data_IF_494751781870
#
_entry.id   IF_494751781870
#
_cell.length_a   1.000
_cell.length_b   1.000
_cell.length_c   1.000
_cell.angle_alpha   90.00
_cell.angle_beta   90.00
_cell.angle_gamma   90.00
#
_symmetry.space_group_name_H-M   'P 1'
#
loop_
_entity.id
_entity.type
_entity.pdbx_description
1 polymer ?
#
# COMPACT_ATOMS: atom_id res chain seq x y z
N UNK A 1 13.41 -17.63 23.35
CA UNK A 1 12.00 -16.83 23.46
C UNK A 1 11.30 -16.73 21.80
N UNK A 2 10.13 -16.63 22.00
CA UNK A 2 9.36 -16.92 20.72
C UNK A 2 9.43 -15.13 20.45
N UNK A 3 9.75 -14.62 19.46
CA UNK A 3 9.42 -13.02 18.96
C UNK A 3 7.99 -13.08 18.81
N UNK A 4 7.49 -12.04 19.35
CA UNK A 4 6.11 -11.28 19.65
C UNK A 4 6.03 -11.32 17.88
N UNK A 5 6.27 -10.90 17.25
CA UNK A 5 6.19 -10.88 15.60
C UNK A 5 6.08 -11.76 15.16
N UNK A 6 6.87 -12.78 15.41
CA UNK A 6 6.77 -14.23 14.32
C UNK A 6 5.82 -15.01 14.86
N UNK A 7 4.97 -15.17 15.93
CA UNK A 7 3.77 -16.32 16.12
C UNK A 7 2.29 -15.05 15.85
N UNK A 8 3.01 -13.95 16.16
CA UNK A 8 1.47 -13.15 15.38
C UNK A 8 1.62 -12.97 14.12
N UNK A 9 2.69 -12.91 13.06
CA UNK A 9 2.53 -13.07 11.23
C UNK A 9 1.56 -14.45 11.22
N UNK A 10 2.59 -15.60 11.78
CA UNK A 10 1.80 -16.87 11.62
C UNK A 10 0.58 -17.11 11.99
N UNK A 11 -0.18 -16.58 13.21
CA UNK A 11 -1.06 -16.81 13.61
C UNK A 11 -2.51 -16.55 12.86
N UNK A 12 -2.28 -14.73 12.19
CA UNK A 12 -3.04 -13.93 11.43
C UNK A 12 -3.15 -14.61 10.03
N UNK A 13 -1.48 -15.00 9.55
CA UNK A 13 -1.87 -15.81 8.26
C UNK A 13 -2.65 -17.00 7.96
N UNK A 14 -2.50 -18.08 8.58
CA UNK A 14 -2.83 -19.24 9.02
C UNK A 14 -4.79 -19.26 9.60
N UNK A 15 -5.14 -18.12 10.40
CA UNK A 15 -6.77 -17.54 10.66
C UNK A 15 -7.21 -17.29 9.30
N UNK A 16 -6.37 -16.92 8.09
CA UNK A 16 -7.19 -16.43 7.15
C UNK A 16 -7.28 -17.29 5.75
N UNK A 17 -6.22 -18.44 6.44
CA UNK A 17 -6.15 -19.75 5.35
C UNK A 17 -4.89 -19.32 4.38
N UNK A 18 -4.19 -18.06 4.54
CA UNK A 18 -3.34 -17.50 3.31
C UNK A 18 -2.00 -18.46 3.31
N UNK A 19 -1.19 -19.11 2.19
CA UNK A 19 -0.19 -19.31 2.52
C UNK A 19 0.96 -18.58 2.00
N UNK A 20 1.61 -19.03 2.87
CA UNK A 20 3.22 -18.66 3.08
C UNK A 20 3.50 -18.07 1.48
N UNK A 21 3.67 -18.79 0.30
CA UNK A 21 3.87 -18.48 -0.89
C UNK A 21 3.21 -17.31 -1.12
N UNK A 22 1.61 -16.85 -0.81
CA UNK A 22 0.90 -16.00 -1.20
C UNK A 22 1.06 -14.67 -0.70
N UNK A 23 1.44 -15.16 0.46
CA UNK A 23 1.56 -13.76 1.46
C UNK A 23 3.15 -12.97 1.22
N UNK A 24 4.22 -13.35 0.61
CA UNK A 24 5.92 -13.23 0.11
C UNK A 24 5.65 -12.58 -0.82
N UNK A 25 4.50 -13.02 -1.68
CA UNK A 25 4.61 -13.16 -3.71
C UNK A 25 5.52 -11.20 -3.62
N UNK A 26 6.68 -11.48 -4.20
CA UNK A 26 7.29 -10.54 -4.95
C UNK A 26 7.71 -9.28 -3.79
N UNK A 27 7.50 -9.67 -2.33
CA UNK A 27 8.49 -9.13 -1.70
C UNK A 27 9.47 -9.80 -0.65
N UNK A 28 9.47 -11.29 -1.03
CA UNK A 28 10.64 -11.89 0.11
C UNK A 28 9.87 -13.54 -0.37
N UNK A 29 11.78 -14.44 -0.17
CA UNK A 29 11.54 -15.65 -0.61
C UNK A 29 10.21 -16.21 0.27
N UNK A 30 9.80 -17.59 -0.02
CA UNK A 30 8.85 -18.34 0.61
C UNK A 30 9.73 -19.17 2.06
N UNK A 31 11.25 -18.79 1.44
CA UNK A 31 12.26 -19.68 2.83
C UNK A 31 12.67 -18.85 3.54
N UNK A 32 12.20 -17.27 3.44
CA UNK A 32 12.80 -15.97 4.47
C UNK A 32 11.63 -15.98 5.24
N UNK A 33 10.37 -15.95 4.55
CA UNK A 33 9.50 -15.92 5.36
C UNK A 33 9.05 -17.18 6.50
N UNK A 34 9.36 -18.08 6.30
CA UNK A 34 9.51 -19.29 6.88
C UNK A 34 9.97 -19.15 8.03
N UNK A 35 11.82 -18.30 7.79
CA UNK A 35 12.41 -18.31 8.97
C UNK A 35 12.09 -16.91 9.98
N UNK A 36 11.71 -15.97 9.27
CA UNK A 36 10.60 -15.13 9.95
C UNK A 36 9.59 -15.56 11.08
N UNK A 37 8.25 -16.59 10.89
CA UNK A 37 7.20 -16.99 11.33
C UNK A 37 7.93 -18.19 12.48
N UNK A 38 9.00 -18.50 12.26
CA UNK A 38 9.82 -19.38 13.14
C UNK A 38 10.56 -18.46 14.32
N UNK A 39 10.49 -17.31 13.65
CA UNK A 39 11.87 -16.10 15.29
C UNK A 39 12.89 -16.57 14.76
N UNK A 40 13.31 -17.43 13.92
CA UNK A 40 15.18 -17.53 13.33
C UNK A 40 15.96 -16.19 13.04
N UNK A 41 14.87 -15.36 12.19
CA UNK A 41 15.15 -13.98 11.94
C UNK A 41 14.26 -12.69 11.79
N UNK A 42 14.81 -11.88 11.89
CA UNK A 42 12.99 -10.51 11.95
C UNK A 42 13.70 -9.89 10.63
N UNK A 43 13.17 -9.17 10.04
CA UNK A 43 12.66 -8.96 8.66
C UNK A 43 12.79 -7.45 9.17
N UNK A 44 13.92 -6.72 7.83
CA UNK A 44 13.59 -5.48 8.40
C UNK A 44 11.63 -4.41 8.30
N UNK A 45 12.30 -3.45 8.69
CA UNK A 45 10.73 -2.63 9.47
C UNK A 45 9.94 -2.52 7.65
N UNK A 46 10.37 -2.49 7.02
CA UNK A 46 9.20 -2.22 5.70
C UNK A 46 9.11 -3.27 5.17
N UNK A 47 9.30 -4.30 5.39
CA UNK A 47 9.59 -6.00 5.17
C UNK A 47 7.84 -5.98 5.97
N UNK A 48 8.09 -6.23 7.18
CA UNK A 48 7.01 -6.30 7.98
C UNK A 48 6.31 -5.73 8.10
N UNK A 49 6.07 -4.17 7.83
CA UNK A 49 5.08 -3.49 7.78
C UNK A 49 3.98 -4.13 6.45
N UNK A 50 4.87 -4.11 5.58
CA UNK A 50 4.35 -4.56 4.18
C UNK A 50 3.34 -6.23 4.83
N UNK A 51 4.36 -6.87 4.97
CA UNK A 51 3.68 -8.37 5.44
C UNK A 51 2.20 -8.11 5.90
N UNK A 52 2.42 -7.18 6.85
CA UNK A 52 1.38 -7.22 8.61
C UNK A 52 0.22 -6.85 7.17
N UNK A 53 0.48 -5.54 6.48
CA UNK A 53 -1.07 -4.78 5.84
C UNK A 53 -1.36 -5.64 4.90
N UNK A 54 -0.64 -6.73 3.85
CA UNK A 54 -1.29 -7.42 3.00
C UNK A 54 -1.94 -8.46 4.20
N UNK A 55 -1.38 -8.60 5.14
CA UNK A 55 -2.91 -9.08 6.20
C UNK A 55 -3.93 -8.45 6.64
N UNK A 56 -4.40 -7.12 6.01
CA UNK A 56 -5.27 -6.24 6.08
C UNK A 56 -5.22 -5.82 7.68
N UNK A 57 -3.87 -5.75 8.60
CA UNK A 57 -4.10 -5.15 9.65
C UNK A 57 -2.98 -4.23 9.51
N UNK A 58 -3.38 -2.87 10.58
CA UNK A 58 -2.15 -1.77 10.81
C UNK A 58 -0.88 -2.31 11.72
N UNK A 59 0.21 -1.96 11.00
CA UNK A 59 1.44 -1.86 11.27
C UNK A 59 1.73 -0.78 12.40
N UNK A 60 0.62 0.20 12.27
CA UNK A 60 0.93 1.17 13.92
C UNK A 60 1.04 0.79 15.08
N UNK A 61 0.70 -0.50 15.27
CA UNK A 61 0.55 -1.04 17.06
C UNK A 61 1.48 -1.95 17.25
N UNK A 62 2.98 -2.14 15.98
CA UNK A 62 3.80 -3.20 16.31
C UNK A 62 4.92 -1.91 16.84
N UNK A 63 5.16 -2.15 17.94
CA UNK A 63 6.76 -1.41 18.48
C UNK A 63 7.93 -2.64 18.62
N UNK A 64 8.81 -2.17 17.53
CA UNK A 64 9.52 -2.89 17.35
C UNK A 64 11.45 -2.06 17.09
N UNK A 65 12.60 -2.32 17.42
CA UNK A 65 13.53 -1.45 17.12
C UNK A 65 13.90 -1.70 15.90
N UNK A 66 14.58 -0.10 15.43
CA UNK A 66 14.70 -0.40 14.05
C UNK A 66 16.40 0.40 14.21
N UNK A 67 17.23 0.42 13.44
CA UNK A 67 18.24 0.49 13.15
C UNK A 67 18.07 2.27 12.90
N UNK A 68 19.47 2.77 12.96
CA UNK A 68 19.71 4.18 12.80
C UNK A 68 19.32 4.67 11.26
N UNK A 69 19.61 4.10 10.46
CA UNK A 69 20.09 3.96 8.68
C UNK A 69 18.04 3.41 8.40
N UNK A 70 17.16 2.38 9.01
CA UNK A 70 15.78 2.52 8.79
C UNK A 70 14.96 3.77 9.55
N UNK A 71 15.79 4.51 10.34
CA UNK A 71 15.01 5.91 10.81
C UNK A 71 14.77 6.55 10.41
N UNK A 72 16.51 6.94 9.65
CA UNK A 72 16.33 7.82 8.68
C UNK A 72 15.60 7.94 7.00
N UNK A 73 15.29 6.39 6.75
CA UNK A 73 14.61 6.30 5.89
C UNK A 73 13.03 6.80 5.96
N UNK A 74 12.75 5.91 7.05
CA UNK A 74 11.29 6.38 7.53
C UNK A 74 10.78 8.02 7.58
N UNK A 75 11.92 8.68 8.56
CA UNK A 75 11.93 10.36 8.63
C UNK A 75 11.66 10.69 7.03
N UNK A 76 12.93 10.28 6.07
CA UNK A 76 12.43 10.71 5.04
C UNK A 76 11.08 10.31 4.02
N UNK A 77 10.80 8.96 4.06
CA UNK A 77 9.99 8.75 3.60
C UNK A 77 8.51 9.54 4.32
N UNK A 78 8.30 9.63 5.54
CA UNK A 78 7.18 10.75 6.51
C UNK A 78 7.55 12.21 5.80
N UNK A 79 8.38 12.03 5.50
CA UNK A 79 8.86 13.94 4.82
C UNK A 79 7.83 14.11 3.53
N UNK A 80 8.69 13.06 3.05
CA UNK A 80 7.91 12.84 1.51
C UNK A 80 6.70 13.29 1.41
N UNK A 81 6.08 12.38 1.92
CA UNK A 81 4.40 12.06 2.38
C UNK A 81 3.78 12.96 2.86
N UNK A 82 4.67 14.02 3.97
CA UNK A 82 4.00 15.28 4.47
C UNK A 82 3.65 16.49 3.36
N UNK A 83 4.83 16.55 2.59
CA UNK A 83 5.14 17.52 1.57
C UNK A 83 4.56 17.29 0.72
N UNK A 84 4.04 15.71 0.10
CA UNK A 84 3.10 15.42 -1.19
C UNK A 84 1.17 16.04 -0.32
N UNK A 85 0.96 16.18 1.05
CA UNK A 85 -0.19 16.23 0.96
C UNK A 85 -0.40 17.79 1.31
N UNK A 86 1.13 18.56 1.70
CA UNK A 86 0.66 20.07 1.25
C UNK A 86 1.70 20.40 0.12
N UNK A 87 0.85 19.59 -1.05
CA UNK A 87 1.18 19.91 -2.59
C UNK A 87 2.62 20.54 -3.04
N UNK A 88 3.16 20.94 -2.14
CA UNK A 88 4.87 21.47 -2.70
C UNK A 88 5.46 20.35 -3.69
N UNK A 89 4.92 20.35 -4.92
CA UNK A 89 6.15 19.19 -5.51
C UNK A 89 7.26 19.76 -5.80
N UNK A 90 7.42 21.03 -5.87
CA UNK A 90 9.20 21.00 -6.03
C UNK A 90 9.91 20.69 -4.63
N UNK A 91 9.82 20.78 -3.56
CA UNK A 91 10.23 20.20 -2.23
C UNK A 91 10.15 18.79 -2.45
N UNK A 92 9.25 18.57 -3.20
CA UNK A 92 9.52 16.48 -3.78
C UNK A 92 10.48 16.59 -4.33
N UNK A 93 10.48 17.02 -5.37
CA UNK A 93 11.75 16.67 -6.05
C UNK A 93 13.07 16.87 -5.64
N UNK A 94 13.02 18.14 -4.73
CA UNK A 94 14.82 18.32 -3.80
C UNK A 94 14.74 17.11 -2.87
N UNK A 95 13.68 16.68 -2.29
CA UNK A 95 13.93 15.41 -1.17
C UNK A 95 14.19 13.94 -1.68
N UNK A 96 13.79 13.81 -3.19
CA UNK A 96 13.90 12.72 -4.01
C UNK A 96 15.63 12.43 -4.43
N UNK A 97 16.09 13.88 -4.99
CA UNK A 97 17.26 14.05 -5.62
C UNK A 97 18.37 14.16 -4.46
N UNK A 98 17.40 14.04 -3.26
CA UNK A 98 19.12 13.91 -1.95
C UNK A 98 19.10 12.28 -1.73
N UNK A 99 19.66 11.68 -2.56
CA UNK A 99 20.56 10.23 -2.40
C UNK A 99 20.83 9.84 -1.12
N UNK A 100 20.34 10.11 0.13
CA UNK A 100 20.82 10.12 1.52
C UNK A 100 19.66 8.92 1.92
N UNK A 101 18.78 8.78 1.55
CA UNK A 101 17.78 8.12 1.60
C UNK A 101 17.63 6.34 1.17
N UNK A 102 18.59 6.77 0.16
CA UNK A 102 18.44 4.64 -0.34
C UNK A 102 19.54 3.75 0.84
N UNK A 103 18.87 3.52 1.60
CA UNK A 103 19.75 2.46 2.15
C UNK A 103 19.74 0.88 1.96
N UNK A 104 20.62 0.23 1.49
CA UNK A 104 20.92 -0.96 1.60
C UNK A 104 20.43 -2.15 2.65
N UNK A 105 20.34 -1.60 3.60
CA UNK A 105 19.66 -2.67 4.82
C UNK A 105 18.39 -2.56 4.78
N UNK A 106 17.55 -2.21 3.90
CA UNK A 106 15.94 -1.92 4.46
C UNK A 106 15.78 -2.43 2.92
N UNK A 107 14.59 -3.05 2.34
CA UNK A 107 14.37 -3.99 1.76
C UNK A 107 14.08 -3.19 -0.02
N UNK A 108 15.21 -3.47 -0.82
CA UNK A 108 15.21 -2.25 -1.96
C UNK A 108 13.84 -2.32 -2.98
N UNK A 109 13.29 -3.48 -3.03
CA UNK A 109 12.24 -3.66 -4.02
C UNK A 109 11.26 -2.64 -3.51
N UNK A 110 10.92 -2.41 -2.09
CA UNK A 110 9.92 -1.81 -1.69
C UNK A 110 10.14 -0.04 -1.60
N UNK A 111 11.63 -0.16 -1.17
CA UNK A 111 11.71 1.08 -1.55
C UNK A 111 11.87 2.20 -3.01
N UNK A 112 12.39 0.90 -3.99
CA UNK A 112 12.31 0.88 -5.47
C UNK A 112 10.58 1.38 -5.36
N UNK A 113 9.81 0.20 -5.37
CA UNK A 113 8.69 1.04 -5.61
C UNK A 113 7.92 2.18 -4.85
N UNK A 114 8.56 2.79 -3.75
CA UNK A 114 8.10 3.87 -3.07
C UNK A 114 8.63 4.68 -4.44
N UNK A 115 9.77 4.87 -4.74
CA UNK A 115 10.65 5.85 -5.30
C UNK A 115 10.06 5.78 -6.43
N UNK A 116 9.38 5.05 -7.11
CA UNK A 116 8.56 5.01 -8.64
C UNK A 116 7.16 5.81 -8.22
N UNK A 117 6.49 5.21 -7.42
CA UNK A 117 5.49 5.64 -6.94
C UNK A 117 5.45 7.27 -6.80
N UNK A 118 6.17 8.16 -6.51
CA UNK A 118 6.68 9.14 -5.71
C UNK A 118 6.91 9.79 -7.30
N UNK A 119 7.91 9.59 -8.57
CA UNK A 119 8.17 9.80 -9.26
C UNK A 119 6.64 10.02 -10.26
N UNK A 120 6.06 9.00 -10.09
CA UNK A 120 4.58 9.33 -11.26
C UNK A 120 3.81 10.42 -10.80
N UNK A 121 3.90 10.57 -9.01
CA UNK A 121 3.22 11.62 -8.86
C UNK A 121 3.52 13.04 -9.27
N UNK A 122 5.23 13.03 -9.06
CA UNK A 122 6.04 14.60 -9.59
C UNK A 122 5.37 14.61 -10.93
N UNK A 123 5.81 13.58 -12.06
CA UNK A 123 5.54 13.82 -13.42
C UNK A 123 4.37 14.43 -13.45
N UNK A 124 3.05 13.52 -12.62
CA UNK A 124 1.77 14.61 -13.20
C UNK A 124 1.61 13.72 -14.08
N UNK A 125 0.62 14.44 -14.81
CA UNK A 125 -0.36 13.84 -16.44
C UNK A 125 0.72 13.70 -17.27
N UNK A 126 2.15 13.56 -17.16
CA UNK A 126 3.05 13.89 -18.32
C UNK A 126 3.40 12.27 -18.22
N UNK A 127 3.21 11.59 -17.13
CA UNK A 127 4.02 10.14 -16.65
C UNK A 127 3.04 9.44 -17.55
N UNK A 128 3.77 8.27 -17.86
CA UNK A 128 3.11 7.11 -18.87
C UNK A 128 2.27 5.96 -17.88
N UNK A 129 1.63 5.61 -18.12
CA UNK A 129 0.57 4.33 -17.68
C UNK A 129 1.71 3.19 -17.70
N UNK A 130 2.47 2.67 -18.21
CA UNK A 130 3.72 1.78 -18.78
C UNK A 130 4.33 1.61 -17.07
N UNK A 131 5.16 2.52 -16.54
CA UNK A 131 6.02 3.29 -15.68
C UNK A 131 5.03 3.07 -14.20
N UNK A 132 4.01 2.76 -14.26
CA UNK A 132 3.19 2.63 -12.89
C UNK A 132 2.83 1.56 -13.14
N UNK A 133 2.50 0.48 -14.30
CA UNK A 133 2.33 -1.01 -14.61
C UNK A 133 3.66 -1.47 -13.86
N UNK A 134 5.15 -0.92 -14.29
CA UNK A 134 5.79 -1.87 -13.78
C UNK A 134 6.25 -1.45 -12.42
N UNK A 135 6.11 -0.38 -11.58
CA UNK A 135 6.27 0.09 -10.45
C UNK A 135 5.21 -0.86 -9.53
N UNK A 136 3.97 -1.47 -10.55
CA UNK A 136 3.10 -2.32 -9.16
C UNK A 136 3.82 -3.68 -9.41
N UNK A 137 4.40 -4.26 -10.82
CA UNK A 137 4.79 -5.79 -11.14
C UNK A 137 5.70 -5.91 -10.40
N UNK A 138 6.29 -4.83 -9.99
CA UNK A 138 7.89 -4.93 -8.85
C UNK A 138 7.47 -5.92 -7.59
N UNK A 139 6.36 -5.88 -7.03
CA UNK A 139 5.96 -6.74 -5.52
C UNK A 139 4.30 -7.35 -6.60
N UNK A 140 4.07 -7.04 -7.52
CA UNK A 140 2.71 -8.25 -7.87
C UNK A 140 3.12 -8.44 -9.40
N UNK A 141 3.73 -9.27 -9.32
CA UNK A 141 4.76 -9.90 -10.82
C UNK A 141 3.59 -10.11 -11.91
N UNK A 142 2.28 -11.06 -11.49
CA UNK A 142 1.01 -10.93 -12.43
C UNK A 142 0.28 -9.94 -12.86
N UNK A 143 0.48 -8.77 -12.60
CA UNK A 143 -0.31 -7.78 -12.44
C UNK A 143 -0.59 -7.59 -13.81
N UNK A 144 -2.08 -7.10 -14.44
CA UNK A 144 -3.11 -7.24 -15.84
C UNK A 144 -3.11 -6.26 -15.94
N UNK A 145 -3.32 -5.41 -15.05
CA UNK A 145 -4.24 -4.29 -15.23
C UNK A 145 -5.06 -4.59 -14.42
N UNK A 146 -5.76 -5.25 -13.70
CA UNK A 146 -6.48 -5.73 -13.14
C UNK A 146 -6.02 -6.35 -11.14
N UNK A 147 -6.93 -6.28 -10.27
CA UNK A 147 -7.36 -7.44 -9.14
C UNK A 147 -7.25 -8.10 -9.39
N UNK A 148 -5.96 -9.14 -8.95
CA UNK A 148 -5.85 -10.84 -8.82
C UNK A 148 -7.13 -11.02 -7.90
N UNK A 149 -7.86 -12.04 -7.78
CA UNK A 149 -8.58 -12.35 -7.00
C UNK A 149 -7.81 -13.00 -5.32
N UNK A 150 -6.47 -13.48 -6.02
CA UNK A 150 -5.98 -14.25 -4.85
C UNK A 150 -4.39 -13.09 -4.47
N UNK A 151 -4.57 -11.84 -4.59
CA UNK A 151 -4.29 -10.77 -4.58
C UNK A 151 -3.96 -10.57 -3.48
N UNK A 152 -2.64 -10.41 -2.37
CA UNK A 152 -2.27 -9.36 -0.82
C UNK A 152 -2.07 -8.21 -1.28
N UNK A 153 -2.45 -6.97 -0.82
CA UNK A 153 -1.96 -5.39 -1.64
C UNK A 153 -1.50 -5.15 0.19
N UNK A 154 -0.22 -4.40 0.19
CA UNK A 154 -0.07 -3.22 1.16
C UNK A 154 -0.60 -1.88 1.11
N UNK A 155 -0.73 -1.19 1.82
CA UNK A 155 -1.33 0.42 1.56
C UNK A 155 -0.36 1.05 0.76
N UNK A 156 0.87 0.68 0.38
CA UNK A 156 1.79 1.46 -0.53
C UNK A 156 1.30 0.73 -1.93
N UNK A 157 1.04 -0.27 -2.08
CA UNK A 157 0.35 -1.33 -3.09
C UNK A 157 -0.65 -0.86 -3.66
N UNK A 158 -1.99 -0.62 -2.96
CA UNK A 158 -3.26 0.23 -3.03
C UNK A 158 -3.31 1.55 -3.38
N UNK A 159 -1.76 2.22 -2.98
CA UNK A 159 -1.89 3.56 -3.34
C UNK A 159 -1.52 3.61 -4.88
N UNK A 160 -0.79 3.31 -5.14
CA UNK A 160 0.12 2.40 -6.65
C UNK A 160 -1.61 2.50 -7.66
N UNK A 161 -1.94 1.11 -7.68
CA UNK A 161 -3.22 1.13 -7.96
C UNK A 161 -4.20 2.23 -7.96
N UNK A 162 -4.28 2.79 -6.94
CA UNK A 162 -5.24 3.93 -7.08
C UNK A 162 -5.11 5.20 -8.02
N UNK A 163 -3.54 5.09 -7.77
CA UNK A 163 -3.38 6.49 -8.88
C UNK A 163 -2.94 5.75 -10.49
N UNK A 164 -2.75 4.38 -10.64
CA UNK A 164 -3.14 3.57 -11.72
C UNK A 164 -4.50 3.99 -12.17
N UNK A 165 -5.44 3.53 -11.32
CA UNK A 165 -6.85 3.35 -11.86
C UNK A 165 -7.33 5.06 -12.55
N UNK A 166 -6.47 6.19 -11.43
CA UNK A 166 -7.00 7.51 -11.98
C UNK A 166 -6.58 8.17 -12.93
N UNK A 167 -5.10 7.38 -13.38
CA UNK A 167 -4.70 7.81 -15.19
C UNK A 167 -5.66 7.03 -16.29
N UNK A 168 -5.57 6.24 -15.54
CA UNK A 168 -6.61 5.11 -17.06
C UNK A 168 -7.94 6.04 -17.05
N UNK A 169 -8.74 6.33 -15.45
CA UNK A 169 -9.85 7.41 -15.77
C UNK A 169 -9.37 8.50 -16.98
N UNK A 170 -8.52 9.32 -16.61
CA UNK A 170 -7.76 10.56 -17.30
C UNK A 170 -7.43 10.32 -18.80
N UNK A 171 -7.01 9.02 -19.30
CA UNK A 171 -6.91 8.62 -20.47
C UNK A 171 -7.56 8.23 -21.40
N UNK A 172 -8.52 6.62 -20.46
CA UNK A 172 -8.75 6.08 -21.54
C UNK A 172 -10.62 5.92 -20.50
N UNK A 173 -11.27 6.59 -20.38
CA UNK A 173 -12.92 5.98 -20.12
C UNK A 173 -13.17 4.46 -19.62
N UNK A 174 -13.65 4.71 -18.82
CA UNK A 174 -13.98 3.26 -18.64
C UNK A 174 -13.67 2.22 -17.75
N UNK A 175 -11.88 2.03 -18.23
CA UNK A 175 -11.00 1.07 -17.71
C UNK A 175 -10.49 1.22 -16.03
N UNK A 176 -10.50 2.29 -16.06
CA UNK A 176 -9.89 2.68 -14.30
C UNK A 176 -11.04 2.57 -13.53
N UNK A 177 -12.29 2.59 -13.99
CA UNK A 177 -13.59 2.89 -12.84
C UNK A 177 -13.72 1.47 -12.48
N UNK A 178 -13.70 0.64 -13.98
CA UNK A 178 -14.05 -1.22 -12.76
C UNK A 178 -12.35 -1.22 -11.68
N UNK A 179 -11.63 -1.43 -12.25
CA UNK A 179 -10.08 -1.37 -11.24
C UNK A 179 -10.59 -0.81 -9.78
N UNK A 180 -10.84 0.70 -9.93
CA UNK A 180 -11.48 1.26 -8.97
C UNK A 180 -12.19 0.49 -7.78
N UNK A 181 -13.34 -0.40 -8.51
CA UNK A 181 -14.63 -0.67 -7.32
C UNK A 181 -13.83 -1.73 -7.32
N UNK A 182 -12.62 -2.66 -7.94
CA UNK A 182 -11.62 -3.69 -7.79
C UNK A 182 -10.95 -3.51 -6.16
N UNK A 183 -10.97 -2.12 -5.93
CA UNK A 183 -10.29 -1.77 -5.00
C UNK A 183 -10.81 -1.68 -3.91
N UNK A 184 -11.66 -0.98 -4.15
CA UNK A 184 -12.71 -0.08 -2.83
C UNK A 184 -13.86 -1.75 -2.19
N UNK A 185 -13.80 -2.79 -3.09
CA UNK A 185 -13.83 -4.23 -2.71
C UNK A 185 -12.98 -4.55 -2.06
N UNK A 186 -12.12 -4.83 -2.69
CA UNK A 186 -10.91 -5.28 -1.45
C UNK A 186 -10.83 -4.74 -0.64
N UNK A 187 -10.35 -3.30 -0.28
CA UNK A 187 -10.52 -2.82 1.25
C UNK A 187 -11.49 -2.98 2.16
N UNK A 188 -12.73 -3.08 1.34
CA UNK A 188 -14.22 -3.43 2.61
C UNK A 188 -13.84 -5.05 2.95
N UNK A 189 -13.55 -5.86 2.50
CA UNK A 189 -13.63 -7.38 2.43
C UNK A 189 -12.24 -7.48 3.25
N UNK A 190 -11.39 -7.23 2.95
CA UNK A 190 -10.01 -7.74 3.90
C UNK A 190 -9.99 -6.90 4.86
N UNK A 191 -9.65 -5.69 4.33
CA UNK A 191 -8.73 -5.11 5.80
C UNK A 191 -10.13 -5.00 6.70
N UNK A 192 -9.58 -5.92 7.61
CA UNK A 192 -10.61 -5.79 8.57
C UNK A 192 -10.30 -5.04 9.89
N UNK A 193 -8.99 -3.96 9.95
CA UNK A 193 -8.38 -3.35 11.34
C UNK A 193 -8.66 -1.85 10.53
N UNK A 194 -8.97 -1.43 10.88
CA UNK A 194 -10.11 0.23 11.14
C UNK A 194 -8.94 1.07 10.90
N UNK A 195 -8.19 0.89 11.79
CA UNK A 195 -6.89 2.26 11.27
C UNK A 195 -6.27 1.96 10.07
N UNK A 196 -5.58 0.53 9.62
CA UNK A 196 -5.64 0.47 8.39
C UNK A 196 -6.57 0.50 7.23
N UNK A 197 -7.24 0.46 7.40
CA UNK A 197 -8.64 0.69 6.75
C UNK A 197 -8.64 2.32 6.59
N UNK A 198 -8.71 3.18 7.44
CA UNK A 198 -8.76 4.68 7.66
C UNK A 198 -7.49 5.32 6.60
N UNK A 199 -6.18 4.84 6.25
CA UNK A 199 -5.13 5.20 5.99
C UNK A 199 -5.29 5.35 4.51
N UNK A 200 -6.40 4.54 3.79
CA UNK A 200 -6.68 4.07 2.42
C UNK A 200 -8.19 4.93 1.64
N UNK A 201 -8.94 3.75 3.07
CA UNK A 201 -10.11 4.10 1.97
C UNK A 201 -10.91 5.33 1.43
N UNK A 202 -10.66 6.38 2.19
CA UNK A 202 -10.74 7.75 2.14
C UNK A 202 -10.85 8.14 0.61
N UNK A 203 -9.47 7.95 0.42
CA UNK A 203 -8.70 8.22 -0.84
C UNK A 203 -9.12 7.46 -1.76
N UNK A 204 -9.85 6.49 -1.81
CA UNK A 204 -10.11 5.77 -2.64
C UNK A 204 -11.73 5.96 -3.05
N UNK A 205 -12.42 6.16 -1.64
CA UNK A 205 -13.87 6.82 -2.20
C UNK A 205 -14.08 7.91 -2.60
N UNK A 206 -12.97 9.10 -2.25
CA UNK A 206 -13.05 10.52 -3.36
C UNK A 206 -12.65 10.45 -4.36
N UNK A 207 -11.87 9.26 -5.09
CA UNK A 207 -10.86 8.87 -6.68
C UNK A 207 -12.50 8.50 -7.08
N UNK A 208 -13.79 7.73 -6.64
CA UNK A 208 -14.66 7.01 -7.04
C UNK A 208 -15.79 8.08 -7.51
N UNK A 209 -16.14 8.70 -6.29
CA UNK A 209 -17.13 10.25 -6.67
C UNK A 209 -16.24 11.21 -7.01
N UNK A 210 -15.31 11.36 -7.83
CA UNK A 210 -14.81 12.38 -8.52
C UNK A 210 -14.93 11.53 -10.01
N UNK A 211 -14.83 10.83 -10.27
CA UNK A 211 -14.31 10.30 -11.69
C UNK A 211 -16.34 9.11 -12.17
N UNK A 212 -16.67 8.69 -11.47
CA UNK A 212 -17.69 7.93 -11.32
C UNK A 212 -19.22 8.82 -11.32
N UNK A 213 -19.19 9.04 -12.36
CA UNK A 213 -20.57 9.16 -12.64
C UNK A 213 -21.82 8.81 -13.17
N UNK A 214 -22.93 9.46 -12.94
CA UNK A 214 -24.55 9.14 -13.45
C UNK A 214 -25.58 8.09 -12.91
N UNK A 215 -25.87 7.13 -13.26
CA UNK A 215 -27.11 6.42 -12.14
C UNK A 215 -26.30 5.74 -11.31
N UNK A 216 -25.25 5.85 -10.31
CA UNK A 216 -24.67 5.39 -9.17
C UNK A 216 -25.18 6.16 -7.78
N UNK A 217 -25.42 7.59 -7.99
CA UNK A 217 -25.81 8.21 -6.74
C UNK A 217 -25.86 7.71 -5.74
N UNK A 218 -26.54 7.17 -5.60
CA UNK A 218 -27.25 6.23 -4.35
C UNK A 218 -25.74 5.01 -3.79
N UNK A 219 -24.92 4.43 -4.82
CA UNK A 219 -23.76 3.65 -4.19
C UNK A 219 -22.33 4.70 -3.63
N UNK A 220 -22.54 6.03 -4.09
CA UNK A 220 -21.67 7.15 -3.91
C UNK A 220 -22.38 7.22 -2.41
N UNK A 221 -23.39 7.43 -1.99
CA UNK A 221 -23.71 8.16 -0.61
C UNK A 221 -23.89 7.17 0.20
N UNK A 222 -23.98 5.46 -0.17
CA UNK A 222 -23.66 4.01 0.77
C UNK A 222 -21.79 4.37 1.20
N UNK A 223 -21.51 5.03 0.23
CA UNK A 223 -20.01 4.76 0.33
C UNK A 223 -19.10 5.81 1.37
N UNK A 224 -19.93 7.11 1.37
CA UNK A 224 -19.93 8.22 1.86
C UNK A 224 -19.89 7.74 3.54
N UNK A 225 -21.04 7.32 3.34
CA UNK A 225 -22.17 6.99 4.74
C UNK A 225 -20.85 6.04 5.32
N UNK A 226 -20.66 4.81 4.69
CA UNK A 226 -19.53 3.56 5.69
C UNK A 226 -18.45 4.25 5.70
N UNK A 227 -18.14 5.11 5.14
CA UNK A 227 -16.84 6.06 5.32
C UNK A 227 -16.85 6.28 6.53
N UNK A 228 -17.99 7.91 6.37
CA UNK A 228 -18.26 8.15 8.23
C UNK A 228 -18.50 7.54 9.13
N UNK A 229 -19.24 6.70 9.12
CA UNK A 229 -19.48 5.34 10.11
C UNK A 229 -17.92 4.84 10.77
N UNK A 230 -17.01 4.88 9.86
CA UNK A 230 -15.80 3.86 9.81
C UNK A 230 -14.53 4.81 10.41
N UNK A 231 -14.75 6.51 10.49
CA UNK A 231 -13.91 7.34 10.88
C UNK A 231 -14.63 7.62 12.16
N UNK A 232 -15.86 7.82 12.57
CA UNK A 232 -16.76 7.81 14.04
C UNK A 232 -16.22 6.94 14.91
N UNK A 233 -15.61 5.52 13.98
CA UNK A 233 -15.24 4.40 15.10
C UNK A 233 -14.13 4.48 15.69
N UNK A 234 -12.98 5.25 14.91
CA UNK A 234 -11.82 5.27 15.41
C UNK A 234 -11.24 6.11 15.95
N UNK A 235 -12.20 7.04 16.30
CA UNK A 235 -12.23 8.72 17.61
C UNK A 235 -12.61 8.09 18.71
N UNK A 236 -13.06 6.53 19.46
CA UNK A 236 -13.49 6.23 20.03
C UNK A 236 -12.11 5.35 21.22
#
# INVERSE_FOLDING_TARGET
MENMFSGFLRKEREKRGISQERLCRGVCAVSALSRYENGERIPDRLLMNTLIERLGKSSDKLVTMISCQEYAYFEWKSKVKETLRKKNIALVQELILRKEARDASVNLVLQEQFYQYIQEIVNGKEGEISSLEEAIRLTNPDFTGRIAAEGLFSIQELELLLLYAQRQMETRAGQGAKLLEDVLSYIQEHMTDIQAKNQIFPRAVCLYCRYVTGRQMQKRYLLCEKHLKTAERSEV
#
